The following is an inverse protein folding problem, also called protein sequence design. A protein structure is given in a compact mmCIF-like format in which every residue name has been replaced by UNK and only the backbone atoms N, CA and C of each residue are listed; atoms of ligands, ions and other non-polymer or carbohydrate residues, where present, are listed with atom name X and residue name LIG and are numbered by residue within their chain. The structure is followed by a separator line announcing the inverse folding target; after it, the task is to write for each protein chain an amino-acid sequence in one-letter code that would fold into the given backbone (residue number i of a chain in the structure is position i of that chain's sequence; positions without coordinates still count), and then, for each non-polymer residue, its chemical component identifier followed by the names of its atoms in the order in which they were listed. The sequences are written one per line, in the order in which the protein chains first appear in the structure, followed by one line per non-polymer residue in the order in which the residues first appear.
data_IF_118623842579
#
_entry.id   IF_118623842579
#
_cell.length_a   1.000
_cell.length_b   1.000
_cell.length_c   1.000
_cell.angle_alpha   90.00
_cell.angle_beta   90.00
_cell.angle_gamma   90.00
#
_symmetry.space_group_name_H-M   'P 1'
#
loop_
_entity.id
_entity.type
_entity.pdbx_description
1 polymer ?
#
# COMPACT_ATOMS: atom_id res chain seq x y z
N UNK A 1 16.18 -23.15 -5.44
CA UNK A 1 16.35 -23.81 -6.81
C UNK A 1 16.79 -23.13 -7.64
N UNK A 2 16.26 -22.24 -8.52
CA UNK A 2 16.54 -21.71 -9.60
C UNK A 2 18.22 -21.09 -9.40
N UNK A 3 18.55 -20.47 -9.12
CA UNK A 3 19.89 -20.15 -8.78
C UNK A 3 21.30 -21.09 -9.03
N UNK A 4 20.53 -22.42 -7.71
CA UNK A 4 21.78 -23.62 -7.51
C UNK A 4 21.87 -23.80 -9.63
N UNK A 5 20.63 -24.04 -10.08
CA UNK A 5 20.48 -24.39 -11.86
C UNK A 5 21.22 -23.10 -12.25
N UNK A 6 22.19 -21.88 -12.29
CA UNK A 6 22.74 -20.96 -12.78
C UNK A 6 21.54 -19.78 -13.13
N UNK A 7 20.62 -20.09 -12.81
CA UNK A 7 19.59 -19.25 -13.16
C UNK A 7 19.29 -17.77 -12.61
N UNK A 8 19.33 -16.48 -12.64
CA UNK A 8 19.74 -15.11 -12.43
C UNK A 8 17.97 -14.87 -11.75
N UNK A 9 17.93 -15.45 -10.75
CA UNK A 9 16.13 -15.85 -10.29
C UNK A 9 16.36 -14.39 -9.20
N UNK A 10 15.44 -13.59 -8.93
CA UNK A 10 15.34 -12.72 -7.58
C UNK A 10 13.96 -12.91 -6.99
N UNK A 11 13.83 -12.13 -5.52
CA UNK A 11 12.63 -12.36 -5.21
C UNK A 11 12.17 -10.68 -5.40
N UNK A 12 10.60 -11.14 -5.20
CA UNK A 12 10.33 -9.64 -5.46
C UNK A 12 9.01 -9.58 -4.30
N UNK A 13 8.38 -8.87 -3.48
CA UNK A 13 7.39 -8.14 -3.05
C UNK A 13 6.22 -7.84 -3.77
N UNK A 14 4.97 -8.39 -3.79
CA UNK A 14 4.00 -8.47 -4.78
C UNK A 14 2.70 -7.61 -3.94
N UNK A 15 2.09 -6.19 -4.13
CA UNK A 15 1.31 -5.79 -3.46
C UNK A 15 0.36 -6.65 -3.51
N UNK A 16 -0.01 -7.94 -3.02
CA UNK A 16 -1.85 -8.03 -3.55
C UNK A 16 -2.92 -7.50 -3.01
N UNK A 17 -3.97 -7.27 -3.42
CA UNK A 17 -5.11 -6.92 -2.17
C UNK A 17 -4.90 -7.78 -0.90
N UNK A 18 -5.07 -7.01 0.14
CA UNK A 18 -4.60 -7.55 1.61
C UNK A 18 -5.32 -8.37 1.43
N UNK A 19 -5.21 -9.57 1.94
CA UNK A 19 -6.28 -11.11 2.34
C UNK A 19 -6.41 -10.72 3.86
N UNK A 20 -7.74 -9.96 4.11
CA UNK A 20 -8.24 -9.51 5.26
C UNK A 20 -8.34 -10.92 5.85
N UNK A 21 -7.69 -10.91 7.74
CA UNK A 21 -8.44 -11.78 8.45
C UNK A 21 -8.68 -10.92 9.77
N UNK A 22 -9.50 -10.23 9.63
CA UNK A 22 -10.07 -9.85 11.33
C UNK A 22 -10.53 -10.79 12.12
N UNK A 23 -9.64 -11.16 13.14
CA UNK A 23 -9.30 -12.66 13.82
C UNK A 23 -9.82 -11.20 15.56
N UNK A 24 -11.10 -11.84 15.94
CA UNK A 24 -10.81 -10.66 17.27
C UNK A 24 -10.82 -9.11 17.08
N UNK A 25 -11.32 -8.45 16.40
CA UNK A 25 -10.99 -7.25 16.08
C UNK A 25 -9.64 -6.73 15.82
N UNK A 26 -8.51 -7.45 15.19
CA UNK A 26 -7.16 -7.81 15.60
C UNK A 26 -6.90 -7.55 13.65
N UNK A 27 -6.43 -6.55 13.40
CA UNK A 27 -5.65 -6.73 12.02
C UNK A 27 -4.11 -7.12 11.54
N UNK A 28 -3.94 -8.26 11.13
CA UNK A 28 -2.79 -9.09 10.77
C UNK A 28 -2.00 -8.71 9.42
N UNK A 29 -0.92 -9.24 9.39
CA UNK A 29 -0.37 -8.76 7.90
C UNK A 29 0.09 -10.02 7.16
N UNK A 30 -0.63 -10.25 6.44
CA UNK A 30 0.35 -11.52 5.18
C UNK A 30 0.29 -10.17 4.17
N UNK A 31 1.59 -11.01 3.19
CA UNK A 31 2.28 -10.44 2.28
C UNK A 31 2.82 -11.61 1.33
N UNK A 32 2.03 -10.75 0.39
CA UNK A 32 2.92 -11.96 -1.19
C UNK A 32 4.13 -11.81 -1.83
N UNK A 33 5.47 -12.96 -1.68
CA UNK A 33 6.41 -13.12 -1.91
C UNK A 33 6.76 -14.12 -2.76
N UNK A 34 7.14 -13.21 -4.40
CA UNK A 34 7.08 -14.47 -5.76
C UNK A 34 8.55 -14.43 -5.97
N UNK A 35 8.96 -15.25 -7.21
CA UNK A 35 10.21 -15.38 -7.49
C UNK A 35 10.24 -14.76 -8.91
N UNK A 36 10.76 -14.12 -9.51
CA UNK A 36 10.91 -13.96 -10.79
C UNK A 36 12.30 -14.72 -11.39
N UNK A 37 12.13 -15.10 -12.43
CA UNK A 37 13.18 -15.34 -13.46
C UNK A 37 13.53 -15.09 -15.03
N UNK A 38 14.51 -14.58 -15.47
CA UNK A 38 13.92 -13.86 -16.55
C UNK A 38 14.19 -15.00 -18.01
N UNK A 39 13.75 -14.66 -18.83
CA UNK A 39 13.66 -15.47 -20.13
C UNK A 39 13.97 -14.81 -21.11
N UNK A 40 14.13 -15.30 -22.18
CA UNK A 40 14.16 -14.72 -23.52
C UNK A 40 13.42 -14.13 -24.08
N UNK A 41 11.94 -14.09 -23.34
CA UNK A 41 10.71 -13.24 -24.20
C UNK A 41 10.01 -12.65 -22.91
N UNK A 42 11.00 -11.57 -22.04
CA UNK A 42 10.46 -11.86 -20.86
C UNK A 42 10.48 -12.34 -19.66
N UNK A 43 9.83 -12.62 -18.43
CA UNK A 43 10.37 -12.80 -17.30
C UNK A 43 9.21 -14.27 -16.78
N UNK A 44 9.34 -15.06 -15.75
CA UNK A 44 8.66 -16.15 -15.62
C UNK A 44 8.32 -15.20 -14.40
N UNK A 45 7.39 -15.37 -13.38
CA UNK A 45 7.04 -15.09 -12.15
C UNK A 45 6.28 -16.45 -11.59
N UNK A 46 7.41 -16.99 -10.24
CA UNK A 46 6.94 -18.72 -10.30
C UNK A 46 6.68 -17.69 -9.02
N UNK A 47 4.98 -18.26 -8.56
CA UNK A 47 4.42 -17.80 -7.29
C UNK A 47 4.53 -19.17 -6.58
N UNK A 48 4.70 -19.02 -5.38
CA UNK A 48 4.41 -20.25 -4.65
C UNK A 48 2.78 -20.87 -4.40
N UNK A 49 1.47 -19.53 -4.04
CA UNK A 49 0.56 -19.66 -3.95
C UNK A 49 -0.62 -19.97 -5.46
N UNK A 50 0.34 -19.54 -6.53
CA UNK A 50 -0.24 -20.70 -7.68
C UNK A 50 -1.12 -19.57 -8.43
N UNK A 51 -1.53 -18.21 -8.38
CA UNK A 51 -2.23 -17.56 -8.88
C UNK A 51 -1.49 -16.18 -10.07
N UNK A 52 -2.20 -16.33 -11.08
CA UNK A 52 -1.93 -15.40 -11.84
C UNK A 52 -1.88 -13.70 -11.69
N UNK A 53 -0.91 -12.95 -11.93
CA UNK A 53 -1.05 -11.34 -11.61
C UNK A 53 -0.46 -10.58 -12.71
N UNK A 54 -1.20 -9.61 -12.44
CA UNK A 54 -1.24 -8.51 -13.66
C UNK A 54 -0.33 -7.70 -13.89
N UNK A 55 0.36 -7.68 -14.98
CA UNK A 55 1.89 -7.08 -15.29
C UNK A 55 2.41 -6.13 -14.57
N UNK A 56 1.30 -4.88 -14.00
CA UNK A 56 1.68 -3.44 -14.01
C UNK A 56 2.03 -3.06 -12.10
N UNK A 57 1.51 -4.13 -11.66
CA UNK A 57 2.45 -3.46 -10.36
C UNK A 57 4.01 -3.39 -9.74
N UNK A 58 4.26 -1.98 -9.18
CA UNK A 58 5.89 -1.65 -9.01
C UNK A 58 6.06 -2.99 -7.88
N UNK A 59 6.71 -3.65 -8.26
CA UNK A 59 7.57 -4.74 -7.36
C UNK A 59 8.84 -4.78 -6.98
N UNK A 60 9.12 -4.84 -5.86
CA UNK A 60 10.26 -4.19 -5.26
C UNK A 60 11.34 -5.72 -5.10
N UNK A 61 12.11 -5.66 -5.59
CA UNK A 61 13.48 -7.06 -5.59
C UNK A 61 13.98 -6.58 -3.81
N UNK A 62 13.60 -7.60 -3.20
CA UNK A 62 14.14 -8.34 -2.45
C UNK A 62 15.26 -8.70 -1.90
N UNK A 63 16.18 -8.72 -0.66
CA UNK A 63 17.35 -9.75 -0.55
C UNK A 63 16.78 -10.86 -0.27
N UNK A 64 17.22 -11.80 0.17
CA UNK A 64 17.62 -13.68 0.56
C UNK A 64 16.91 -13.61 1.83
N UNK A 65 17.50 -12.42 2.60
CA UNK A 65 17.18 -12.12 3.80
C UNK A 65 15.38 -11.26 4.40
N UNK A 66 15.73 -10.43 3.30
CA UNK A 66 14.03 -9.76 3.61
C UNK A 66 13.25 -10.83 2.96
N UNK A 67 13.60 -11.26 2.32
CA UNK A 67 12.50 -12.99 1.69
C UNK A 67 12.55 -13.92 2.44
N UNK A 68 13.39 -14.32 3.51
CA UNK A 68 13.05 -15.21 4.48
C UNK A 68 12.52 -14.66 5.85
N UNK A 69 12.74 -13.15 5.98
CA UNK A 69 11.97 -12.53 7.14
C UNK A 69 10.44 -12.64 6.87
N UNK A 70 10.20 -11.99 5.46
CA UNK A 70 8.60 -12.15 5.02
C UNK A 70 8.00 -13.83 5.30
N UNK A 71 8.90 -14.79 4.88
CA UNK A 71 8.29 -15.96 5.17
C UNK A 71 7.94 -16.37 6.39
N UNK A 72 8.89 -16.00 7.32
CA UNK A 72 9.06 -16.12 8.84
C UNK A 72 7.72 -15.39 9.39
N UNK A 73 7.34 -14.53 8.58
CA UNK A 73 6.17 -13.17 9.19
C UNK A 73 4.70 -13.88 8.88
N UNK A 74 4.76 -14.87 7.50
CA UNK A 74 3.45 -15.24 7.20
C UNK A 74 3.10 -16.09 7.89
N UNK A 75 4.38 -17.10 8.15
CA UNK A 75 4.54 -18.26 8.85
C UNK A 75 4.03 -17.92 10.69
N UNK A 76 4.56 -16.64 10.92
CA UNK A 76 3.99 -15.74 12.63
C UNK A 76 2.53 -15.57 12.52
N UNK A 77 1.64 -15.08 11.32
CA UNK A 77 0.32 -14.51 11.09
C UNK A 77 -0.69 -15.68 11.38
N UNK A 78 -0.19 -16.81 10.90
CA UNK A 78 -0.74 -18.48 10.35
C UNK A 78 -0.90 -18.84 12.15
N UNK A 79 0.55 -18.49 12.53
CA UNK A 79 0.65 -18.95 14.20
C UNK A 79 -0.54 -18.46 15.11
N UNK A 80 -0.37 -17.19 14.63
CA UNK A 80 -1.93 -15.95 15.33
C UNK A 80 -3.03 -16.39 14.80
N UNK A 81 -3.14 -16.65 13.53
CA UNK A 81 -4.76 -17.60 13.58
C UNK A 81 -5.06 -18.48 14.36
N UNK A 82 -4.21 -19.17 14.26
CA UNK A 82 -4.25 -21.11 15.37
C UNK A 82 -3.90 -20.68 16.64
N UNK A 83 -4.64 -19.07 17.19
CA UNK A 83 -4.22 -19.08 18.46
C UNK A 83 -2.72 -19.71 18.95
N UNK A 84 -1.80 -20.02 18.37
CA UNK A 84 -0.20 -20.37 19.20
C UNK A 84 0.53 -19.40 19.04
N UNK A 85 0.55 -18.46 20.23
CA UNK A 85 1.53 -17.70 20.91
C UNK A 85 2.89 -17.68 21.01
N UNK A 86 3.12 -18.64 21.28
CA UNK A 86 4.28 -19.64 21.62
C UNK A 86 5.41 -19.55 20.01
N UNK A 87 4.75 -20.22 18.95
CA UNK A 87 5.44 -20.44 17.83
C UNK A 87 4.92 -19.26 17.03
N UNK A 88 4.35 -18.22 17.08
CA UNK A 88 3.77 -17.02 16.53
C UNK A 88 5.27 -16.26 17.36
N UNK A 89 4.99 -15.73 18.82
CA UNK A 89 6.56 -15.12 18.99
C UNK A 89 7.84 -15.59 18.26
N UNK A 90 7.73 -17.00 18.67
CA UNK A 90 9.51 -17.60 18.26
C UNK A 90 9.60 -17.22 16.59
N UNK A 91 8.59 -17.31 15.65
CA UNK A 91 8.77 -16.83 13.86
C UNK A 91 8.86 -15.39 14.06
N UNK A 92 8.33 -14.70 14.49
CA UNK A 92 7.95 -12.98 14.41
C UNK A 92 9.60 -12.80 14.90
N UNK A 93 10.33 -13.15 16.12
CA UNK A 93 11.48 -13.01 16.53
C UNK A 93 12.49 -13.51 15.36
N UNK A 94 12.22 -14.37 14.66
CA UNK A 94 13.47 -15.01 13.89
C UNK A 94 13.50 -13.79 12.69
N UNK A 95 12.04 -13.78 12.04
CA UNK A 95 12.22 -12.55 11.20
C UNK A 95 12.38 -11.45 11.40
N UNK A 96 12.42 -10.80 12.85
CA UNK A 96 12.57 -9.75 13.20
C UNK A 96 14.78 -9.31 12.88
N UNK A 97 15.40 -10.75 13.89
CA UNK A 97 16.71 -11.14 13.76
C UNK A 97 17.32 -11.40 12.64
N UNK A 98 16.67 -11.76 11.58
CA UNK A 98 16.99 -11.34 9.92
C UNK A 98 16.83 -10.06 9.18
N UNK A 99 15.45 -9.79 9.46
CA UNK A 99 15.03 -8.52 8.92
C UNK A 99 14.80 -7.08 9.79
N UNK A 100 15.29 -6.27 10.35
CA UNK A 100 14.51 -5.49 12.19
C UNK A 100 13.80 -4.52 11.12
N UNK A 101 14.22 -3.68 9.59
CA UNK A 101 13.41 -2.65 9.43
C UNK A 101 12.31 -3.09 8.57
N UNK A 102 11.57 -4.07 8.57
CA UNK A 102 10.24 -4.75 7.75
C UNK A 102 9.21 -4.47 9.01
N UNK A 103 7.79 -3.18 8.77
CA UNK A 103 6.92 -2.67 9.82
C UNK A 103 6.75 -3.65 10.04
N UNK A 104 5.81 -5.02 9.04
CA UNK A 104 4.36 -6.05 8.98
C UNK A 104 5.35 -6.70 10.08
N UNK A 105 6.24 -6.94 10.31
CA UNK A 105 6.96 -8.14 11.26
C UNK A 105 6.62 -7.24 12.91
N UNK A 106 6.96 -6.04 12.72
CA UNK A 106 6.69 -5.42 14.36
C UNK A 106 5.14 -5.19 13.96
N UNK A 107 4.42 -5.11 13.58
CA UNK A 107 2.89 -5.27 13.70
C UNK A 107 2.43 -6.48 14.42
N UNK A 108 2.62 -7.37 13.50
CA UNK A 108 2.13 -9.10 13.75
C UNK A 108 2.81 -9.38 15.08
N UNK A 109 3.86 -8.63 15.46
CA UNK A 109 5.07 -8.77 16.83
C UNK A 109 3.69 -8.49 18.15
N UNK A 110 3.52 -7.16 17.89
CA UNK A 110 2.33 -6.49 18.24
C UNK A 110 1.41 -7.59 18.59
N UNK A 111 0.67 -7.74 17.46
CA UNK A 111 -0.50 -8.70 17.76
C UNK A 111 -0.32 -10.10 18.80
N UNK A 112 0.98 -10.33 18.79
CA UNK A 112 1.08 -12.03 19.49
C UNK A 112 1.71 -11.34 21.47
N UNK A 113 2.11 -10.09 21.40
CA UNK A 113 2.08 -9.32 22.74
C UNK A 113 0.66 -8.98 23.30
N UNK A 114 -0.20 -8.18 22.42
CA UNK A 114 -1.30 -7.95 23.02
C UNK A 114 -2.60 -8.68 23.30
N UNK A 115 -2.36 -10.10 22.40
CA UNK A 115 -3.12 -11.37 22.63
C UNK A 115 -2.59 -12.31 23.79
N UNK A 116 -1.39 -11.60 24.52
CA UNK A 116 -0.64 -12.60 25.56
C UNK A 116 -0.84 -11.15 26.47
N UNK A 117 -1.51 -10.54 26.67
CA UNK A 117 -1.76 -9.67 28.03
C UNK A 117 -0.33 -8.66 27.84
N UNK A 118 0.22 -8.69 27.02
CA UNK A 118 1.65 -7.85 27.37
C UNK A 118 1.23 -6.29 26.59
N UNK A 119 0.43 -6.13 27.08
CA UNK A 119 -0.52 -4.58 26.55
C UNK A 119 0.59 -3.23 26.07
N UNK A 120 1.63 -3.38 26.96
CA UNK A 120 2.70 -2.15 26.75
C UNK A 120 3.98 -2.85 25.93
N UNK A 121 4.30 -3.65 25.75
CA UNK A 121 5.13 -4.56 24.60
C UNK A 121 4.68 -4.41 23.32
N UNK A 122 2.92 -4.79 23.05
CA UNK A 122 2.16 -4.12 21.94
C UNK A 122 2.34 -3.02 21.60
N UNK A 123 2.29 -2.13 22.45
CA UNK A 123 2.21 -0.44 22.19
C UNK A 123 3.65 -0.39 21.23
N UNK A 124 4.85 -0.65 22.20
CA UNK A 124 6.27 -0.37 21.55
C UNK A 124 6.43 -0.83 20.02
N UNK A 125 5.83 -2.60 20.15
CA UNK A 125 5.87 -2.97 18.68
C UNK A 125 5.19 -2.18 17.65
N UNK A 126 3.94 -2.01 17.75
CA UNK A 126 3.27 -1.16 16.97
C UNK A 126 3.79 0.53 16.76
N UNK A 127 4.25 0.89 17.63
CA UNK A 127 4.83 2.31 17.65
C UNK A 127 6.73 1.73 16.64
N UNK A 128 7.20 0.94 17.27
CA UNK A 128 8.45 0.72 16.12
C UNK A 128 7.49 0.38 14.23
N UNK A 129 6.84 -0.13 14.18
CA UNK A 129 5.97 -0.09 12.79
C UNK A 129 5.66 1.03 12.11
N UNK A 130 5.36 1.67 13.26
CA UNK A 130 5.11 3.13 12.58
C UNK A 130 5.89 4.17 12.45
N UNK A 131 7.53 3.75 12.97
CA UNK A 131 8.31 4.46 12.74
C UNK A 131 8.98 3.67 11.84
N UNK A 132 9.23 2.99 10.81
CA UNK A 132 9.51 2.61 9.63
C UNK A 132 8.72 2.84 8.94
N UNK A 133 7.40 2.38 8.92
CA UNK A 133 6.30 2.92 7.89
C UNK A 133 5.15 4.01 8.89
N UNK A 134 5.41 5.62 8.43
CA UNK A 134 4.44 6.07 8.83
C UNK A 134 2.91 5.82 8.74
N UNK A 135 2.93 5.12 7.71
CA UNK A 135 1.31 5.56 7.20
C UNK A 135 0.80 3.75 6.86
N UNK A 136 1.70 2.69 7.88
CA UNK A 136 1.10 1.36 7.79
C UNK A 136 -0.03 1.63 8.38
N UNK A 137 -1.54 1.25 7.88
CA UNK A 137 -2.65 0.84 8.51
C UNK A 137 -3.01 0.28 9.67
N UNK A 138 -2.61 -1.08 9.37
CA UNK A 138 -2.91 -2.09 10.32
C UNK A 138 -1.97 -2.03 12.11
N UNK A 139 -1.15 -1.79 11.75
CA UNK A 139 0.23 -1.26 12.92
C UNK A 139 -0.77 0.24 13.65
N UNK A 140 -1.30 1.42 12.94
CA UNK A 140 -1.98 2.07 12.91
C UNK A 140 -3.52 2.07 14.07
N UNK A 141 -4.15 0.75 12.85
CA UNK A 141 -5.16 0.52 13.36
C UNK A 141 -5.47 -0.59 14.81
N UNK A 142 -4.52 -1.41 15.21
CA UNK A 142 -4.29 -2.26 16.11
C UNK A 142 -3.51 -1.43 17.22
N UNK A 143 -3.19 -0.31 16.99
CA UNK A 143 -2.59 0.21 18.06
C UNK A 143 -4.05 1.57 19.00
N UNK A 144 -4.73 2.04 17.66
CA UNK A 144 -5.99 2.98 18.31
C UNK A 144 -6.83 1.29 18.75
N UNK A 145 -6.95 0.48 18.21
CA UNK A 145 -7.72 0.08 19.40
C UNK A 145 -7.21 -0.44 20.86
N UNK A 146 -5.92 -0.65 20.57
CA UNK A 146 -4.99 -0.73 22.27
C UNK A 146 -5.59 0.10 22.81
N UNK A 147 -5.43 1.58 22.56
CA UNK A 147 -5.46 2.79 23.25
C UNK A 147 -6.86 2.93 23.32
N UNK A 148 -8.12 2.69 22.89
CA UNK A 148 -9.42 2.53 23.26
C UNK A 148 -9.71 1.45 24.25
N UNK A 149 -9.47 0.80 23.84
CA UNK A 149 -9.29 -0.43 25.14
C UNK A 149 -9.07 -0.44 26.68
N UNK A 150 -7.58 0.14 26.10
CA UNK A 150 -7.32 1.12 27.72
C UNK A 150 -7.63 2.27 27.54
N UNK A 151 -8.53 2.55 27.44
CA UNK A 151 -9.57 4.20 28.28
C UNK A 151 -8.55 5.33 27.20
N UNK A 152 -7.45 5.37 26.90
CA UNK A 152 -6.47 6.18 26.47
C UNK A 152 -7.01 6.99 25.32
N UNK A 153 -7.98 7.78 25.45
CA UNK A 153 -8.60 8.66 24.27
C UNK A 153 -7.70 9.47 23.31
N UNK A 154 -7.11 10.07 24.78
CA UNK A 154 -6.03 11.16 23.95
C UNK A 154 -5.37 10.44 23.20
N UNK A 155 -4.23 9.56 23.39
CA UNK A 155 -3.15 8.95 22.70
C UNK A 155 -3.58 8.24 21.16
N UNK A 156 -5.32 7.72 21.29
CA UNK A 156 -5.69 7.68 19.99
C UNK A 156 -6.08 9.05 19.48
N UNK A 157 -6.58 9.62 19.78
CA UNK A 157 -6.75 10.87 18.85
C UNK A 157 -5.44 11.35 18.18
N UNK A 158 -4.54 11.57 18.92
CA UNK A 158 -2.80 12.16 18.75
C UNK A 158 -2.43 10.69 17.70
N UNK A 159 -2.70 9.88 17.80
CA UNK A 159 -2.06 8.82 16.67
C UNK A 159 -3.34 8.91 15.64
N UNK A 160 -4.17 9.23 15.64
CA UNK A 160 -5.08 9.84 14.38
C UNK A 160 -4.40 10.81 13.23
N UNK A 161 -4.51 11.54 13.84
CA UNK A 161 -4.21 12.84 13.60
C UNK A 161 -2.85 13.10 13.08
N UNK A 162 -1.56 11.90 13.90
CA UNK A 162 -0.38 11.31 13.18
C UNK A 162 -0.24 11.11 11.99
N UNK A 163 -1.34 9.97 12.15
CA UNK A 163 -1.40 9.23 10.66
C UNK A 163 -1.82 9.75 9.55
N UNK A 164 -2.90 10.72 10.26
CA UNK A 164 -3.17 11.43 8.78
C UNK A 164 -2.89 12.67 8.59
N UNK A 165 -2.36 13.39 8.93
CA UNK A 165 -1.05 14.22 8.81
C UNK A 165 0.16 13.60 7.50
N UNK A 166 0.67 12.21 8.38
CA UNK A 166 1.32 11.72 7.25
C UNK A 166 0.33 11.16 5.35
N UNK A 167 -0.82 10.57 6.02
CA UNK A 167 -1.16 10.30 4.75
C UNK A 167 -1.82 11.19 3.95
N UNK A 168 -2.00 12.69 4.17
CA UNK A 168 -2.59 13.95 3.70
C UNK A 168 -1.31 14.35 2.86
N UNK A 169 0.09 14.37 3.27
CA UNK A 169 1.23 14.10 2.17
C UNK A 169 1.28 13.13 1.41
N UNK A 170 0.93 12.12 1.48
CA UNK A 170 0.98 11.43 0.33
C UNK A 170 0.07 11.86 -1.57
N UNK A 171 0.42 12.05 -2.43
CA UNK A 171 -0.22 12.12 -3.52
C UNK A 171 -1.14 11.61 -3.46
N UNK A 172 -0.78 10.54 -3.37
CA UNK A 172 -1.97 9.24 -4.04
C UNK A 172 -2.89 8.95 -2.87
N UNK A 173 -2.60 9.11 -1.52
CA UNK A 173 -3.79 9.23 -0.67
C UNK A 173 -5.09 10.48 -1.50
N UNK A 174 -4.07 11.34 -1.46
CA UNK A 174 -5.29 12.41 -2.01
C UNK A 174 -5.38 11.79 -3.87
N UNK A 175 -5.30 11.81 -4.44
CA UNK A 175 -5.98 10.97 -5.73
C UNK A 175 -7.01 10.46 -5.33
N UNK A 176 -6.60 9.29 -4.61
CA UNK A 176 -7.83 7.74 -4.21
C UNK A 176 -8.92 8.57 -3.52
N UNK A 177 -8.96 9.74 -2.75
CA UNK A 177 -10.11 10.46 -2.47
C UNK A 177 -10.55 11.88 -3.67
N UNK A 178 -10.16 12.18 -4.37
CA UNK A 178 -10.21 12.53 -5.61
C UNK A 178 -11.26 11.38 -6.45
N UNK A 179 -10.36 10.46 -6.50
CA UNK A 179 -11.29 9.43 -7.36
C UNK A 179 -12.81 8.63 -6.87
N UNK A 180 -12.85 9.10 -5.22
CA UNK A 180 -13.83 8.54 -4.57
C UNK A 180 -14.97 10.21 -4.70
N UNK A 181 -14.74 11.24 -4.12
CA UNK A 181 -15.64 11.67 -4.64
C UNK A 181 -16.14 12.21 -6.67
N UNK A 182 -15.31 11.73 -7.69
CA UNK A 182 -15.38 11.86 -8.66
C UNK A 182 -16.35 10.44 -8.62
N UNK A 183 -16.44 9.12 -8.44
CA UNK A 183 -17.42 8.50 -8.10
C UNK A 183 -18.84 8.91 -7.52
N UNK A 184 -18.56 9.67 -6.77
CA UNK A 184 -19.87 10.34 -5.69
C UNK A 184 -20.54 11.44 -6.78
N UNK A 185 -19.86 11.46 -7.55
CA UNK A 185 -20.65 13.07 -8.27
C UNK A 185 -20.15 14.59 -7.89
N UNK A 186 -19.16 14.65 -6.71
CA UNK A 186 -18.89 15.50 -5.89
C UNK A 186 -17.74 16.17 -6.75
N UNK A 187 -18.33 16.90 -7.69
CA UNK A 187 -17.12 16.93 -8.82
C UNK A 187 -15.70 19.15 -7.97
N UNK A 188 -16.27 19.40 -7.30
CA UNK A 188 -16.02 20.32 -6.83
C UNK A 188 -15.07 20.22 -5.43
N UNK A 189 -15.48 18.96 -5.17
CA UNK A 189 -14.27 17.62 -4.04
C UNK A 189 -13.01 17.52 -4.62
N UNK A 190 -13.51 16.56 -5.74
CA UNK A 190 -12.51 16.24 -6.24
C UNK A 190 -11.39 17.02 -6.62
N UNK A 191 -11.82 18.37 -8.03
CA UNK A 191 -10.78 19.09 -8.13
C UNK A 191 -10.06 19.45 -7.44
N UNK A 192 -10.39 20.10 -6.36
CA UNK A 192 -9.69 20.66 -5.33
C UNK A 192 -8.69 19.47 -4.50
N UNK A 193 -9.02 18.08 -4.36
CA UNK A 193 -8.11 16.84 -4.01
C UNK A 193 -7.12 16.57 -5.22
N UNK A 194 -7.63 16.69 -6.37
CA UNK A 194 -6.21 16.53 -7.80
C UNK A 194 -5.32 17.93 -7.66
N UNK A 195 -5.70 18.95 -7.44
CA UNK A 195 -4.96 20.04 -7.15
C UNK A 195 -4.22 19.53 -6.27
N UNK A 196 -4.49 19.24 -4.94
CA UNK A 196 -3.69 18.70 -3.94
C UNK A 196 -2.55 17.69 -4.02
N UNK A 197 -3.27 17.02 -5.01
CA UNK A 197 -1.98 15.38 -5.63
C UNK A 197 -1.30 16.25 -6.51
N UNK A 198 -1.37 17.05 -7.64
CA UNK A 198 -0.57 17.69 -7.93
C UNK A 198 0.49 18.55 -7.35
N UNK A 199 -0.24 19.51 -6.61
CA UNK A 199 1.21 19.90 -5.48
C UNK A 199 2.41 19.26 -5.03
N UNK A 200 1.68 17.98 -4.51
CA UNK A 200 2.42 17.11 -3.74
C UNK A 200 3.72 16.45 -4.79
N UNK A 201 2.88 15.53 -5.98
CA UNK A 201 3.52 15.20 -6.91
C UNK A 201 3.10 15.79 -8.51
N UNK A 202 3.20 16.45 -9.42
CA UNK A 202 3.08 17.13 -10.88
C UNK A 202 3.70 16.44 -11.90
N UNK A 203 4.32 15.29 -11.70
CA UNK A 203 4.86 14.09 -12.90
C UNK A 203 3.77 12.82 -12.92
N UNK A 204 2.58 13.20 -12.70
CA UNK A 204 1.99 11.90 -12.63
C UNK A 204 0.86 12.37 -13.51
N UNK A 205 0.87 11.33 -14.69
CA UNK A 205 -0.50 12.01 -16.29
C UNK A 205 -1.42 11.50 -15.40
N UNK A 206 -1.55 10.64 -14.41
CA UNK A 206 -2.98 10.24 -14.50
C UNK A 206 -3.55 11.19 -13.41
N UNK A 207 -3.03 12.01 -12.13
CA UNK A 207 -3.46 12.88 -11.83
C UNK A 207 -4.73 14.44 -12.71
N UNK A 208 -2.97 14.70 -13.54
CA UNK A 208 -3.79 15.49 -14.65
C UNK A 208 -5.10 15.44 -15.28
N UNK A 209 -4.93 14.35 -15.93
CA UNK A 209 -5.93 13.49 -16.57
C UNK A 209 -7.41 13.40 -16.01
N UNK A 210 -7.31 12.86 -14.47
CA UNK A 210 -8.62 13.19 -14.00
C UNK A 210 -8.91 14.34 -13.79
N UNK A 211 -8.13 15.22 -13.42
CA UNK A 211 -8.55 17.03 -12.97
C UNK A 211 -9.19 17.40 -14.57
N UNK A 212 -8.19 16.57 -15.77
CA UNK A 212 -9.10 17.35 -16.94
C UNK A 212 -11.02 17.12 -17.08
N UNK A 213 -10.91 15.38 -16.79
CA UNK A 213 -12.26 14.97 -16.95
C UNK A 213 -13.15 15.57 -15.85
N UNK A 214 -12.85 16.12 -14.49
CA UNK A 214 -13.24 16.37 -13.02
C UNK A 214 -14.14 17.84 -13.62
N UNK A 215 -12.94 19.13 -14.58
CA UNK A 215 -13.12 20.16 -15.05
C UNK A 215 -13.97 19.84 -16.08
N UNK A 216 -14.18 19.36 -16.98
CA UNK A 216 -15.08 19.35 -18.14
C UNK A 216 -16.45 18.48 -17.67
N UNK A 217 -16.83 17.90 -16.32
CA UNK A 217 -17.51 17.75 -15.55
C UNK A 217 -18.22 18.96 -15.10
N UNK A 218 -17.67 20.03 -14.49
CA UNK A 218 -17.61 21.12 -13.91
C UNK A 218 -18.29 22.08 -14.93
N UNK A 219 -18.40 21.96 -16.54
CA UNK A 219 -18.64 22.80 -17.09
C UNK A 219 -17.41 23.28 -18.20
N UNK A 220 -16.04 23.76 -17.18
CA UNK A 220 -14.76 24.38 -17.79
C UNK A 220 -14.03 23.97 -18.50
N UNK A 221 -14.84 23.69 -19.56
CA UNK A 221 -13.91 23.26 -20.88
C UNK A 221 -12.25 24.15 -21.29
N UNK A 222 -11.86 25.29 -21.07
CA UNK A 222 -10.54 26.00 -21.12
C UNK A 222 -9.43 24.91 -20.12
N UNK A 223 -10.18 24.85 -18.65
CA UNK A 223 -9.04 24.37 -17.60
C UNK A 223 -8.99 22.61 -17.91
N UNK A 224 -9.98 22.53 -18.43
CA UNK A 224 -9.96 20.64 -18.58
C UNK A 224 -8.65 20.53 -19.88
N UNK A 225 -9.36 21.54 -20.97
CA UNK A 225 -8.17 21.27 -21.96
C UNK A 225 -6.61 21.63 -21.73
N UNK A 226 -6.53 22.45 -21.01
CA UNK A 226 -5.12 22.36 -20.04
C UNK A 226 -4.32 21.42 -19.44
N UNK A 227 -5.41 21.32 -18.82
CA UNK A 227 -4.95 19.58 -17.52
C UNK A 227 -4.90 18.79 -18.68
N UNK A 228 -5.51 18.35 -19.78
CA UNK A 228 -5.23 17.31 -20.85
C UNK A 228 -4.03 17.12 -21.35
N UNK A 229 -3.58 18.48 -21.86
CA UNK A 229 -2.60 18.91 -22.39
C UNK A 229 -1.47 18.36 -21.76
N UNK A 230 -1.57 18.71 -20.18
CA UNK A 230 -0.20 18.74 -19.73
C UNK A 230 -0.13 17.02 -18.96
N UNK A 231 -1.27 16.08 -19.25
CA UNK A 231 -1.73 14.80 -18.99
C UNK A 231 -0.91 13.81 -20.35
N UNK A 232 -1.32 14.65 -21.20
CA UNK A 232 -0.29 13.89 -22.31
C UNK A 232 1.06 14.00 -22.30
N UNK A 233 1.58 15.22 -22.21
CA UNK A 233 3.13 15.26 -21.84
C UNK A 233 3.73 14.75 -20.98
N UNK A 234 3.10 14.39 -20.00
CA UNK A 234 3.90 13.36 -18.90
C UNK A 234 3.38 11.81 -19.25
N UNK A 235 2.47 11.54 -20.03
CA UNK A 235 1.93 10.16 -20.44
C UNK A 235 3.40 9.15 -20.91
N UNK A 236 3.56 8.24 -20.93
CA UNK A 236 4.84 7.18 -21.51
C UNK A 236 3.81 6.84 -22.82
N UNK A 237 4.80 6.58 -23.79
CA UNK A 237 4.59 6.90 -25.40
C UNK A 237 3.64 6.02 -25.77
N UNK A 238 3.51 4.60 -25.14
CA UNK A 238 3.29 3.50 -25.09
C UNK A 238 1.33 3.36 -24.46
N UNK A 239 1.19 4.68 -24.09
CA UNK A 239 -0.35 4.76 -23.14
C UNK A 239 -0.66 6.46 -23.57
N UNK A 240 -0.29 6.81 -24.75
CA UNK A 240 -0.59 7.85 -25.13
C UNK A 240 -2.16 7.50 -26.11
N UNK A 241 -2.31 6.61 -26.96
CA UNK A 241 -3.33 6.59 -27.65
C UNK A 241 -4.83 6.28 -26.99
N UNK A 242 -4.40 5.11 -25.74
CA UNK A 242 -5.63 4.08 -24.74
C UNK A 242 -5.79 5.26 -23.53
N UNK A 243 -4.83 5.63 -22.62
CA UNK A 243 -5.05 6.12 -21.93
C UNK A 243 -5.35 7.92 -21.93
N UNK A 244 -5.41 8.79 -22.62
CA UNK A 244 -5.37 10.13 -22.53
C UNK A 244 -6.53 10.77 -23.84
N UNK A 245 -7.15 10.26 -24.13
CA UNK A 245 -8.28 10.37 -25.56
C UNK A 245 -9.46 11.38 -24.98
N UNK A 246 -9.36 12.27 -25.79
CA UNK A 246 -10.38 14.27 -25.47
C UNK A 246 -11.51 13.34 -26.04
N UNK A 247 -11.78 12.59 -26.66
CA UNK A 247 -13.20 11.97 -27.35
C UNK A 247 -13.94 11.39 -25.83
N UNK A 248 -13.40 10.95 -25.17
CA UNK A 248 -14.10 10.87 -23.46
C UNK A 248 -13.88 11.69 -22.67
N UNK A 249 -13.72 12.81 -22.93
CA UNK A 249 -14.17 13.94 -22.17
C UNK A 249 -14.97 14.74 -22.78
N UNK A 250 -16.03 14.27 -23.37
CA UNK A 250 -17.03 15.58 -24.33
C UNK A 250 -16.56 17.04 -24.71
N UNK A 251 -15.67 17.06 -24.85
CA UNK A 251 -14.58 18.67 -24.39
C UNK A 251 -15.45 18.65 -25.92
N UNK A 252 -16.06 20.47 -26.14
CA UNK A 252 -16.64 20.35 -27.62
C UNK A 252 -15.12 20.56 -28.55
N UNK A 253 -15.32 20.44 -29.74
CA UNK A 253 -14.23 20.72 -31.13
C UNK A 253 -14.06 21.83 -31.04
N UNK A 254 -12.91 22.48 -31.27
CA UNK A 254 -12.51 23.87 -31.82
C UNK A 254 -13.12 24.01 -33.09
#
# INVERSE_FOLDING_TARGET
MARHLGLDAWYQEVPLPPQWSDVDGVWLVNLHVNVVVPASNGHWVVDVSGQEMPDNQRARRLTDAEALALYLNNLGAEALLARDLPRAYAYLRKAIGVAPRLPHVWSNLGVAYDRNGQTGDAIRAYELALRLDPVQSRAASNLFHVYQREGNLAAAEKLQARVEKRRRRNPYYQYQLARQALAEHRYEDADRLLRRAIALNNQDYRFHYDLARTRALLGNAEAARKSLERARNLAPENLLLAAVNPGDLLLPSD
#
